data_IF_724005321778
#
_entry.id   IF_724005321778
#
_cell.length_a   1.000
_cell.length_b   1.000
_cell.length_c   1.000
_cell.angle_alpha   90.00
_cell.angle_beta   90.00
_cell.angle_gamma   90.00
#
_symmetry.space_group_name_H-M   'P 1'
#
loop_
_entity.id
_entity.type
_entity.pdbx_description
1 polymer ?
#
# COMPACT_ATOMS: atom_id res chain seq x y z
N UNK A 1 7.32 -15.25 3.93
CA UNK A 1 6.45 -14.33 4.28
C UNK A 1 5.65 -13.41 3.15
N UNK A 2 4.15 -13.17 3.58
CA UNK A 2 3.83 -11.96 2.51
C UNK A 2 3.67 -10.84 2.56
N UNK A 3 4.12 -9.77 2.25
CA UNK A 3 4.44 -8.12 2.80
C UNK A 3 3.23 -7.66 1.40
N UNK A 4 2.58 -6.63 2.40
CA UNK A 4 1.74 -5.74 1.68
C UNK A 4 2.05 -4.63 1.64
N UNK A 5 2.92 -3.69 0.74
CA UNK A 5 3.36 -2.74 1.17
C UNK A 5 1.97 -1.70 0.18
N UNK A 6 2.02 -0.69 1.28
CA UNK A 6 0.86 0.09 0.71
C UNK A 6 1.54 1.85 -0.03
N UNK A 7 1.41 1.95 -0.98
CA UNK A 7 1.98 3.40 -1.55
C UNK A 7 1.13 4.02 -2.05
N UNK A 8 0.36 5.08 -1.19
CA UNK A 8 -0.95 6.05 -2.15
C UNK A 8 -0.30 6.69 -3.00
N UNK A 9 1.07 6.90 -3.08
CA UNK A 9 1.49 8.34 -4.43
C UNK A 9 3.20 7.46 -5.21
N UNK A 10 2.41 6.45 -5.59
CA UNK A 10 2.81 6.01 -6.60
C UNK A 10 3.39 6.67 -8.03
N UNK A 11 4.65 7.21 -7.68
CA UNK A 11 5.61 7.75 -8.29
C UNK A 11 6.40 7.88 -8.88
N UNK A 12 7.81 8.89 -9.19
CA UNK A 12 9.35 9.05 -8.86
C UNK A 12 9.89 8.13 -7.80
N UNK A 13 10.60 8.79 -6.72
CA UNK A 13 11.35 7.96 -5.71
C UNK A 13 10.45 6.81 -4.93
N UNK A 14 9.04 7.52 -5.12
CA UNK A 14 8.57 5.88 -3.89
C UNK A 14 8.04 5.05 -4.96
N UNK A 15 7.99 5.19 -6.29
CA UNK A 15 7.74 4.47 -7.15
C UNK A 15 9.11 3.51 -7.09
N UNK A 16 9.94 4.10 -7.51
CA UNK A 16 11.66 3.30 -7.50
C UNK A 16 11.46 2.70 -5.97
N UNK A 17 11.77 3.01 -4.83
CA UNK A 17 11.54 2.64 -3.84
C UNK A 17 10.41 0.62 -3.80
N UNK A 18 9.48 1.38 -4.14
CA UNK A 18 8.45 0.20 -3.73
C UNK A 18 8.87 -0.74 -4.49
N UNK A 19 8.97 -0.57 -6.02
CA UNK A 19 9.50 -1.56 -6.95
C UNK A 19 10.92 -1.94 -6.52
N UNK A 20 12.02 -1.35 -6.55
CA UNK A 20 13.15 -1.83 -5.76
C UNK A 20 12.93 -2.85 -4.77
N UNK A 21 12.13 -2.77 -3.58
CA UNK A 21 12.05 -3.28 -1.95
C UNK A 21 11.38 -4.73 -2.97
N UNK A 22 10.28 -4.86 -3.78
CA UNK A 22 9.78 -6.08 -4.12
C UNK A 22 9.97 -6.89 -4.82
N UNK A 23 11.20 -6.33 -5.66
CA UNK A 23 12.29 -6.77 -6.78
C UNK A 23 13.58 -7.78 -5.95
N UNK A 24 14.01 -7.31 -4.83
CA UNK A 24 15.04 -7.43 -4.75
C UNK A 24 14.78 -8.14 -2.96
N UNK A 25 13.57 -8.21 -3.13
CA UNK A 25 13.08 -8.85 -1.67
C UNK A 25 13.27 -10.53 -1.85
N UNK A 26 13.74 -10.98 0.10
CA UNK A 26 13.51 -12.85 -0.68
C UNK A 26 12.28 -12.83 -0.24
N UNK A 27 11.14 -12.01 0.37
CA UNK A 27 9.81 -12.34 0.79
C UNK A 27 8.95 -12.01 -0.43
N UNK A 28 7.94 -12.44 -0.88
CA UNK A 28 6.55 -12.25 -1.62
C UNK A 28 5.61 -10.97 -1.08
N UNK A 29 6.19 -9.75 -2.12
CA UNK A 29 5.70 -8.30 -1.86
C UNK A 29 4.99 -8.12 -2.81
N UNK A 30 3.50 -7.69 -2.33
CA UNK A 30 2.38 -7.20 -2.89
C UNK A 30 2.01 -5.58 -3.35
N UNK A 31 2.69 -4.89 -4.07
CA UNK A 31 2.47 -3.69 -4.04
C UNK A 31 0.76 -3.15 -3.83
N UNK A 32 0.09 -2.89 -3.11
CA UNK A 32 -0.88 -1.99 -3.05
C UNK A 32 -0.90 -0.55 -3.12
N UNK A 33 -1.17 0.10 -4.40
CA UNK A 33 -0.81 1.70 -4.93
C UNK A 33 -1.59 2.28 -5.58
N UNK A 34 -1.31 3.53 -5.67
CA UNK A 34 -2.11 4.94 -6.68
C UNK A 34 -1.53 5.44 -7.22
N UNK A 35 -1.57 5.58 -8.73
CA UNK A 35 -0.96 6.70 -9.41
C UNK A 35 -0.66 7.55 -8.58
N UNK A 36 0.32 8.09 -8.54
CA UNK A 36 1.14 9.04 -8.32
C UNK A 36 0.57 10.60 -9.03
N UNK A 37 -0.96 11.03 -8.85
CA UNK A 37 -1.39 11.85 -8.94
C UNK A 37 -2.04 12.89 -7.75
N UNK A 38 -2.77 13.79 -7.88
CA UNK A 38 -3.71 15.04 -6.70
C UNK A 38 -2.93 14.09 -5.43
N UNK A 39 -2.00 14.54 -5.05
CA UNK A 39 -1.09 14.30 -3.87
C UNK A 39 -1.83 14.95 -2.67
N UNK A 40 -2.47 16.07 -2.43
CA UNK A 40 -3.55 17.08 -1.22
C UNK A 40 -4.00 15.41 -0.94
N UNK A 41 -4.88 15.24 -1.50
CA UNK A 41 -5.81 13.92 -1.70
C UNK A 41 -5.65 12.83 -1.64
N UNK A 42 -4.47 12.36 -1.91
CA UNK A 42 -3.60 10.99 -1.51
C UNK A 42 -3.23 11.03 -0.19
N UNK A 43 -2.64 12.26 0.40
CA UNK A 43 -2.36 12.11 1.76
C UNK A 43 -3.70 12.12 3.07
N UNK A 44 -4.83 12.23 2.17
CA UNK A 44 -6.20 12.45 3.29
C UNK A 44 -6.91 11.86 2.75
N UNK A 45 -6.91 11.15 1.97
CA UNK A 45 -8.28 10.01 0.93
C UNK A 45 -7.86 8.94 0.63
N UNK A 46 -6.51 8.54 0.57
CA UNK A 46 -6.05 6.75 0.20
C UNK A 46 -6.60 6.06 0.96
N UNK A 47 -6.48 6.03 1.88
CA UNK A 47 -6.83 5.13 2.96
C UNK A 47 -7.66 4.78 3.09
N UNK A 48 -8.97 5.16 2.37
CA UNK A 48 -10.46 4.74 2.40
C UNK A 48 -10.21 3.59 0.96
N UNK A 49 -9.87 3.84 -0.07
CA UNK A 49 -9.80 3.39 -1.30
C UNK A 49 -8.29 2.51 -0.94
N UNK A 50 -7.51 2.61 -0.67
CA UNK A 50 -6.69 1.39 -0.62
C UNK A 50 -7.01 0.17 0.44
N UNK A 51 -7.65 0.88 1.55
CA UNK A 51 -8.37 -0.24 2.79
C UNK A 51 -9.29 -1.10 2.10
N UNK A 52 -10.04 -0.63 1.19
CA UNK A 52 -11.16 -1.24 0.36
C UNK A 52 -10.13 -2.22 -0.74
N UNK A 53 -9.27 -1.57 -0.96
CA UNK A 53 -8.51 -2.60 -1.97
C UNK A 53 -7.79 -4.00 -1.30
N UNK A 54 -7.28 -3.49 0.05
CA UNK A 54 -6.39 -4.50 0.70
C UNK A 54 -7.51 -5.56 1.00
N UNK A 55 -8.54 -5.39 1.68
CA UNK A 55 -9.68 -6.04 1.93
C UNK A 55 -10.18 -6.84 0.95
N UNK A 56 -10.33 -6.42 -0.38
CA UNK A 56 -10.57 -7.22 -2.11
C UNK A 56 -8.90 -8.82 -1.79
N UNK A 57 -8.21 -7.77 -1.76
CA UNK A 57 -6.55 -8.64 -1.53
C UNK A 57 -6.54 -10.11 -0.49
N UNK A 58 -6.76 -9.64 0.50
CA UNK A 58 -6.91 -10.54 1.57
C UNK A 58 -8.22 -11.69 1.34
N UNK A 59 -9.44 -11.19 0.81
CA UNK A 59 -10.55 -12.01 0.88
C UNK A 59 -9.76 -13.34 -0.37
N UNK A 60 -9.11 -13.23 -1.14
CA UNK A 60 -8.50 -13.77 -2.28
C UNK A 60 -7.29 -14.27 -1.96
N UNK A 61 -6.70 -13.66 -1.48
CA UNK A 61 -4.99 -14.34 -1.31
C UNK A 61 -4.66 -14.83 0.33
N UNK A 62 -5.51 -14.18 1.18
CA UNK A 62 -5.85 -14.16 2.32
C UNK A 62 -5.03 -13.21 3.34
N UNK A 63 -4.46 -12.68 4.44
CA UNK A 63 -4.17 -11.94 5.40
C UNK A 63 -2.57 -12.16 4.74
N UNK A 64 -2.05 -10.87 4.85
CA UNK A 64 -0.87 -10.67 4.76
C UNK A 64 0.34 -10.76 6.22
N UNK A 65 1.38 -11.37 6.33
CA UNK A 65 2.29 -11.33 7.38
C UNK A 65 2.50 -10.19 8.08
N UNK A 66 2.98 -9.20 7.32
CA UNK A 66 3.42 -7.96 7.53
C UNK A 66 2.58 -6.73 6.34
N UNK A 67 2.10 -5.41 6.62
CA UNK A 67 2.33 -4.37 6.36
C UNK A 67 3.19 -3.25 6.51
N UNK A 68 3.58 -3.09 5.16
CA UNK A 68 4.26 -2.04 5.05
C UNK A 68 3.94 -0.50 4.14
N UNK A 69 3.70 0.45 4.83
CA UNK A 69 3.43 1.51 4.64
C UNK A 69 4.17 2.68 4.95
N UNK A 70 4.15 3.88 3.98
CA UNK A 70 5.02 5.38 4.52
C UNK A 70 4.32 6.10 5.21
N UNK A 71 4.98 6.85 6.18
CA UNK A 71 4.14 8.23 6.64
C UNK A 71 3.47 9.02 5.79
N UNK A 72 3.32 8.82 4.31
CA UNK A 72 2.01 9.12 3.61
C UNK A 72 0.92 9.03 3.79
N UNK A 73 1.18 7.53 4.01
CA UNK A 73 -0.56 6.90 4.15
C UNK A 73 -0.75 7.06 6.30
N UNK A 74 -2.11 7.56 6.24
CA UNK A 74 -3.13 8.03 7.62
C UNK A 74 -3.63 6.05 7.83
N UNK A 75 -2.64 5.99 8.54
CA UNK A 75 -2.39 4.19 8.57
C UNK A 75 -3.75 3.59 9.89
N UNK A 76 -4.13 4.80 10.57
CA UNK A 76 -4.77 4.10 11.83
C UNK A 76 -6.34 4.37 10.59
N UNK A 77 -6.63 5.32 9.92
CA UNK A 77 -7.82 5.60 9.37
C UNK A 77 -7.78 3.80 8.27
N UNK A 78 -6.68 3.73 7.47
CA UNK A 78 -6.68 2.64 6.87
C UNK A 78 -7.21 0.96 7.56
N UNK A 79 -6.58 1.19 8.73
CA UNK A 79 -6.88 0.10 9.41
C UNK A 79 -8.69 0.33 10.39
N UNK A 80 -8.86 1.21 10.43
CA UNK A 80 -10.36 1.57 11.10
C UNK A 80 -11.56 1.70 9.86
N UNK A 81 -10.99 1.49 8.27
CA UNK A 81 -12.19 1.77 7.68
C UNK A 81 -12.83 0.15 7.44
N UNK A 82 -13.99 0.27 7.44
CA UNK A 82 -15.13 -0.99 7.72
C UNK A 82 -14.90 -1.73 5.77
#
# INVERSE_FOLDING_TARGET
MHILLCEPYFTGSHRAWAEGYARHSRHRVTLLTHAGRFWKWRMQGAALTLAQAARSLVARDGPPDLLLAPDMLHLPAFLGFP
#
